data_IF_796429965010
#
_entry.id   IF_796429965010
#
_cell.length_a   1.000
_cell.length_b   1.000
_cell.length_c   1.000
_cell.angle_alpha   90.00
_cell.angle_beta   90.00
_cell.angle_gamma   90.00
#
_symmetry.space_group_name_H-M   'P 1'
#
loop_
_entity.id
_entity.type
_entity.pdbx_description
1 polymer ?
#
# COMPACT_ATOMS: atom_id res chain seq x y z
N UNK A 1 -20.06 -11.30 11.02
CA UNK A 1 -18.25 -11.95 10.89
C UNK A 1 -17.71 -10.00 11.01
N UNK A 2 -16.56 -9.49 11.70
CA UNK A 2 -16.09 -8.11 11.62
C UNK A 2 -15.82 -8.36 10.25
N UNK A 3 -15.87 -7.13 9.22
CA UNK A 3 -15.86 -7.05 8.12
C UNK A 3 -14.40 -7.02 7.91
N UNK A 4 -13.38 -8.26 7.40
CA UNK A 4 -12.13 -7.73 6.54
C UNK A 4 -12.29 -6.90 5.39
N UNK A 5 -11.29 -6.12 6.04
CA UNK A 5 -11.26 -5.01 4.70
C UNK A 5 -9.89 -5.00 4.75
N UNK A 6 -9.06 -4.87 3.74
CA UNK A 6 -7.39 -4.58 3.47
C UNK A 6 -7.15 -3.77 2.14
N UNK A 7 -6.31 -2.37 2.60
CA UNK A 7 -5.83 -1.40 1.50
C UNK A 7 -4.60 -2.03 1.35
N UNK A 8 -4.71 -1.99 -0.11
CA UNK A 8 -2.95 -2.17 -0.73
C UNK A 8 -2.40 -0.92 -1.15
N UNK A 9 -1.54 -1.09 -0.98
CA UNK A 9 -0.38 0.58 -0.96
C UNK A 9 0.81 -0.05 -2.10
N UNK A 10 0.82 1.05 -2.31
CA UNK A 10 2.27 0.75 -3.39
C UNK A 10 2.29 1.85 -4.05
N UNK A 11 3.38 1.93 -5.17
CA UNK A 11 4.55 2.27 -6.17
C UNK A 11 2.73 2.48 -7.94
N UNK A 12 2.26 3.36 -8.39
CA UNK A 12 1.25 3.37 -8.93
C UNK A 12 2.31 2.26 -10.13
N UNK A 13 3.51 2.82 -10.30
CA UNK A 13 4.02 1.86 -12.00
C UNK A 13 3.50 0.20 -11.61
N UNK A 14 3.36 -0.28 -10.25
CA UNK A 14 2.40 -1.81 -10.21
C UNK A 14 1.17 -1.81 -9.89
N UNK A 15 0.23 -0.65 -10.74
CA UNK A 15 -1.58 -1.12 -10.12
C UNK A 15 -1.80 -2.28 -10.78
N UNK A 16 -1.50 -2.46 -11.40
CA UNK A 16 -1.83 -3.70 -12.27
C UNK A 16 -1.68 -5.01 -11.56
N UNK A 17 -0.40 -5.09 -10.99
CA UNK A 17 -0.32 -5.99 -10.11
C UNK A 17 -0.53 -5.72 -8.72
N UNK A 18 -1.02 -4.51 -8.27
CA UNK A 18 -2.36 -4.53 -7.09
C UNK A 18 -3.43 -4.66 -7.39
N UNK A 19 -4.16 -4.49 -8.10
CA UNK A 19 -5.39 -5.04 -8.92
C UNK A 19 -5.57 -6.57 -9.00
N UNK A 20 -4.74 -7.13 -9.30
CA UNK A 20 -4.91 -8.58 -8.98
C UNK A 20 -4.46 -9.20 -8.46
N UNK A 21 -4.18 -8.48 -7.21
CA UNK A 21 -3.72 -9.24 -5.87
C UNK A 21 -5.24 -9.09 -4.99
N UNK A 22 -6.07 -7.78 -5.76
CA UNK A 22 -7.07 -7.16 -5.18
C UNK A 22 -8.33 -8.27 -5.33
N UNK A 23 -8.00 -8.84 -6.88
CA UNK A 23 -9.24 -9.33 -7.50
C UNK A 23 -9.28 -10.72 -6.47
N UNK A 24 -7.95 -11.18 -6.05
CA UNK A 24 -7.67 -12.54 -5.22
C UNK A 24 -8.52 -12.38 -4.15
N UNK A 25 -8.01 -11.58 -3.51
CA UNK A 25 -8.73 -11.13 -2.37
C UNK A 25 -9.93 -10.81 -2.19
N UNK A 26 -10.74 -10.44 -3.29
CA UNK A 26 -12.03 -10.04 -2.94
C UNK A 26 -12.88 -11.35 -3.61
N UNK A 27 -11.93 -12.20 -4.27
CA UNK A 27 -12.72 -13.69 -4.62
C UNK A 27 -12.96 -14.79 -3.57
N UNK A 28 -11.71 -14.52 -2.02
CA UNK A 28 -11.53 -14.74 -1.01
C UNK A 28 -12.40 -14.39 0.17
N UNK A 29 -13.62 -13.19 -0.19
CA UNK A 29 -14.42 -12.87 0.52
C UNK A 29 -13.89 -11.42 1.26
N UNK A 30 -12.71 -11.23 1.08
CA UNK A 30 -12.38 -9.51 1.61
C UNK A 30 -12.90 -8.27 0.80
N UNK A 31 -13.07 -6.91 1.20
CA UNK A 31 -13.33 -5.75 0.94
C UNK A 31 -11.81 -5.55 0.44
N UNK A 32 -11.75 -4.80 -1.10
CA UNK A 32 -9.98 -4.32 -0.70
C UNK A 32 -10.13 -2.91 -1.64
N UNK A 33 -9.25 -1.81 -0.78
CA UNK A 33 -9.02 -0.99 -1.62
C UNK A 33 -7.61 -1.13 -2.07
N UNK A 34 -7.60 -0.30 -3.23
CA UNK A 34 -6.31 -0.32 -4.09
C UNK A 34 -5.95 1.39 -4.39
N UNK A 35 -4.85 2.15 -4.78
CA UNK A 35 -4.54 3.23 -5.07
C UNK A 35 -5.61 3.41 -6.49
N UNK A 36 -5.91 4.82 -6.96
CA UNK A 36 -6.82 5.17 -7.38
C UNK A 36 -6.05 5.15 -8.54
N UNK A 37 -6.30 4.14 -10.18
CA UNK A 37 -6.00 4.21 -11.28
C UNK A 37 -5.63 5.62 -11.91
N UNK A 38 -6.60 6.30 -11.54
CA UNK A 38 -6.62 7.69 -12.10
C UNK A 38 -5.45 8.49 -12.22
N UNK A 39 -4.88 7.98 -10.74
CA UNK A 39 -3.20 8.93 -10.48
C UNK A 39 -2.03 8.65 -11.25
N UNK A 40 -2.27 7.22 -11.86
CA UNK A 40 -1.66 6.70 -13.43
C UNK A 40 -1.99 7.12 -14.19
N UNK A 41 -3.18 7.58 -14.80
CA UNK A 41 -3.41 8.07 -16.14
C UNK A 41 -3.02 9.40 -16.70
N UNK A 42 -2.10 10.49 -15.83
CA UNK A 42 -1.38 11.54 -16.37
C UNK A 42 -0.22 11.65 -16.34
N UNK A 43 0.88 12.51 -17.15
CA UNK A 43 2.44 12.72 -16.57
C UNK A 43 2.00 13.95 -15.13
N UNK A 44 2.98 13.70 -14.27
CA UNK A 44 2.66 14.34 -13.10
C UNK A 44 3.53 15.98 -13.44
N UNK A 45 4.59 15.28 -14.55
CA UNK A 45 5.37 17.22 -15.02
C UNK A 45 4.38 17.85 -16.02
N UNK A 46 3.47 17.48 -16.29
CA UNK A 46 2.64 18.17 -17.35
C UNK A 46 1.97 19.36 -16.56
N UNK A 47 1.47 19.04 -15.55
CA UNK A 47 0.67 19.36 -14.36
C UNK A 47 1.71 20.72 -13.77
N UNK A 48 1.02 21.99 -13.55
CA UNK A 48 1.50 23.45 -12.36
C UNK A 48 1.85 22.65 -10.95
N UNK A 49 2.83 23.71 -10.59
CA UNK A 49 2.75 23.29 -9.32
C UNK A 49 1.94 23.10 -8.39
N UNK A 50 1.11 23.64 -8.22
CA UNK A 50 -0.33 24.28 -7.49
C UNK A 50 -1.11 23.02 -7.97
N UNK A 51 -1.34 22.37 -9.14
CA UNK A 51 -2.21 21.33 -9.10
C UNK A 51 -1.45 20.18 -8.71
N UNK A 52 -0.23 19.74 -9.35
CA UNK A 52 0.36 18.93 -8.69
C UNK A 52 0.43 18.66 -6.80
N UNK A 53 0.56 19.46 -6.16
CA UNK A 53 0.03 19.22 -4.80
C UNK A 53 -1.20 19.24 -4.38
N UNK A 54 -2.11 19.83 -5.34
CA UNK A 54 -3.20 20.28 -4.49
C UNK A 54 -4.05 18.16 -4.76
N UNK A 55 -3.62 17.86 -6.27
CA UNK A 55 -4.00 16.12 -6.58
C UNK A 55 -3.32 15.39 -5.50
N UNK A 56 -2.47 15.84 -5.72
CA UNK A 56 -1.02 14.49 -4.49
C UNK A 56 -1.83 14.54 -3.30
N UNK A 57 -2.45 15.77 -2.69
CA UNK A 57 -3.21 15.58 -1.61
C UNK A 57 -4.34 15.17 -1.69
N UNK A 58 -5.23 15.39 -2.57
CA UNK A 58 -6.17 14.45 -2.73
C UNK A 58 -6.22 12.90 -2.54
N UNK A 59 -5.30 12.45 -2.95
CA UNK A 59 -4.98 10.99 -3.41
C UNK A 59 -4.83 10.86 -1.94
N UNK A 60 -3.51 11.27 -1.80
CA UNK A 60 -3.40 10.85 0.00
C UNK A 60 -4.32 11.00 0.42
N UNK A 61 -5.34 12.09 0.80
CA UNK A 61 -6.24 11.83 1.91
C UNK A 61 -7.26 10.39 1.87
N UNK A 62 -7.74 10.53 0.17
CA UNK A 62 -8.67 9.25 -0.03
C UNK A 62 -7.66 8.20 0.69
N UNK A 63 -6.22 8.25 0.46
CA UNK A 63 -5.52 6.88 0.67
C UNK A 63 -5.66 6.32 1.81
N UNK A 64 -5.50 7.60 3.17
CA UNK A 64 -5.35 7.40 4.57
C UNK A 64 -6.88 7.35 4.56
N UNK A 65 -8.02 8.05 4.09
CA UNK A 65 -9.24 7.50 4.45
C UNK A 65 -9.62 5.67 4.40
N UNK A 66 -9.25 5.19 3.20
CA UNK A 66 -9.28 3.80 3.15
C UNK A 66 -8.36 2.92 3.87
N UNK A 67 -7.32 3.32 4.37
CA UNK A 67 -6.50 2.84 5.45
C UNK A 67 -7.50 2.81 6.53
N UNK A 68 -7.99 4.21 7.06
CA UNK A 68 -8.83 4.01 8.68
C UNK A 68 -10.15 3.32 8.51
N UNK A 69 -10.27 2.74 7.30
CA UNK A 69 -11.74 1.76 7.23
C UNK A 69 -11.35 0.23 6.90
N UNK A 70 -9.58 0.19 6.94
CA UNK A 70 -9.02 -1.33 6.85
C UNK A 70 -9.04 -2.18 8.41
N UNK A 71 -8.77 -3.37 8.07
CA UNK A 71 -8.65 -3.91 9.20
C UNK A 71 -7.09 -4.78 9.21
N UNK A 72 -6.68 -4.52 7.72
CA UNK A 72 -5.04 -4.66 7.82
C UNK A 72 -4.65 -3.75 6.33
N UNK A 73 -3.29 -3.85 6.34
CA UNK A 73 -2.21 -3.02 5.16
C UNK A 73 -1.84 -3.77 4.69
N UNK A 74 -1.76 -4.22 2.99
CA UNK A 74 -0.21 -4.49 2.66
C UNK A 74 0.27 -3.49 1.89
N UNK A 75 1.49 -3.43 1.93
CA UNK A 75 2.43 -2.65 1.10
C UNK A 75 3.31 -3.93 0.02
N UNK A 76 2.54 -3.34 -1.00
CA UNK A 76 2.82 -4.33 -2.18
C UNK A 76 4.71 -3.52 -2.61
N UNK A 77 5.56 -3.69 -2.38
CA UNK A 77 6.75 -3.37 -2.33
C UNK A 77 7.36 -3.82 -3.69
N UNK A 78 7.48 -4.03 -4.40
CA UNK A 78 7.85 -4.45 -5.94
C UNK A 78 9.04 -3.73 -6.08
N UNK A 79 10.14 -4.74 -6.59
CA UNK A 79 11.25 -4.26 -6.91
C UNK A 79 11.44 -3.07 -7.59
N UNK A 80 12.17 -1.73 -7.42
CA UNK A 80 12.10 -0.58 -7.69
C UNK A 80 13.28 0.37 -7.68
N UNK A 81 13.40 0.61 -8.47
CA UNK A 81 14.92 1.93 -8.30
C UNK A 81 16.60 1.16 -7.98
N UNK A 82 16.49 0.00 -8.38
CA UNK A 82 17.36 -0.71 -8.14
C UNK A 82 17.26 -1.60 -6.36
N UNK A 83 16.24 -1.44 -5.75
CA UNK A 83 15.73 -1.63 -4.41
C UNK A 83 14.90 -2.78 -4.62
N UNK A 84 15.19 -4.02 -5.01
CA UNK A 84 14.57 -5.37 -3.92
C UNK A 84 13.35 -5.12 -2.77
N UNK A 85 12.24 -5.03 -2.63
CA UNK A 85 11.60 -4.96 -1.63
C UNK A 85 11.41 -3.10 -1.48
N UNK A 86 11.28 -2.15 -2.28
CA UNK A 86 11.50 -0.99 -2.31
C UNK A 86 10.40 -0.22 -1.80
N UNK A 87 10.66 0.97 -1.22
CA UNK A 87 9.19 1.37 -0.01
C UNK A 87 9.13 2.53 -0.40
N UNK A 88 8.45 3.46 -1.26
CA UNK A 88 8.17 4.54 -1.57
C UNK A 88 7.57 6.18 -0.42
N UNK A 89 8.23 6.97 -0.34
CA UNK A 89 7.57 8.23 0.30
C UNK A 89 6.09 7.65 0.95
N UNK A 90 5.11 7.68 -0.01
CA UNK A 90 3.66 7.53 0.20
C UNK A 90 3.15 6.58 0.75
N UNK A 91 3.73 5.08 1.01
CA UNK A 91 4.07 4.16 1.03
C UNK A 91 4.22 3.79 2.45
N UNK A 92 5.59 4.48 3.13
CA UNK A 92 5.88 4.67 4.44
C UNK A 92 4.83 5.53 5.22
N UNK A 93 4.31 6.86 4.67
CA UNK A 93 3.31 7.17 5.78
C UNK A 93 2.09 6.30 5.55
N UNK A 94 1.71 5.92 4.48
CA UNK A 94 0.61 5.01 4.58
C UNK A 94 0.86 3.93 5.68
N UNK A 95 1.64 2.91 5.62
CA UNK A 95 2.68 2.02 6.41
C UNK A 95 2.43 2.84 8.10
N UNK A 96 2.90 4.21 8.35
CA UNK A 96 2.75 4.54 9.59
C UNK A 96 1.36 5.57 10.07
N UNK A 97 0.60 5.44 9.18
CA UNK A 97 -0.87 5.89 9.56
C UNK A 97 -1.40 4.56 9.98
N UNK A 98 -1.36 3.14 9.27
CA UNK A 98 -1.46 2.30 9.45
C UNK A 98 -1.56 1.74 11.27
N UNK A 99 0.18 1.68 11.24
CA UNK A 99 0.64 1.65 12.78
C UNK A 99 0.33 2.44 13.52
N UNK A 100 -0.76 3.39 13.42
CA UNK A 100 -0.78 3.91 14.51
C UNK A 100 -2.10 4.29 14.99
N UNK A 101 -3.25 3.88 14.00
CA UNK A 101 -4.14 3.05 14.15
C UNK A 101 -4.51 1.73 14.73
N UNK A 102 -3.15 1.10 15.20
CA UNK A 102 -3.20 -0.48 15.72
C UNK A 102 -3.50 -1.18 14.52
N UNK A 103 -3.79 -1.20 13.23
CA UNK A 103 -4.12 -1.68 12.15
C UNK A 103 -2.45 -2.61 11.72
N UNK A 104 -2.95 -3.57 11.60
CA UNK A 104 -1.38 -4.40 11.17
C UNK A 104 -0.87 -4.43 10.06
N UNK A 105 0.61 -3.75 9.75
CA UNK A 105 0.82 -3.36 8.47
C UNK A 105 1.86 -4.75 7.84
N UNK A 106 1.66 -5.40 6.94
CA UNK A 106 2.00 -6.70 5.92
C UNK A 106 3.01 -6.40 4.64
N UNK A 107 4.00 -6.69 4.57
CA UNK A 107 4.76 -6.48 2.96
C UNK A 107 4.57 -7.38 2.36
N UNK A 108 4.63 -7.11 0.76
CA UNK A 108 4.41 -7.94 -0.03
C UNK A 108 5.64 -9.30 -0.27
N UNK A 109 6.98 -8.34 0.05
CA UNK A 109 8.23 -8.78 0.01
C UNK A 109 9.21 -8.87 0.88
N UNK A 110 10.23 -9.32 1.19
CA UNK A 110 11.10 -8.67 1.95
C UNK A 110 12.05 -7.18 1.93
N UNK A 111 11.89 -6.54 2.95
CA UNK A 111 11.99 -5.11 2.94
C UNK A 111 13.67 -4.89 3.17
N UNK A 112 13.42 -4.00 1.67
CA UNK A 112 14.84 -3.60 0.84
C UNK A 112 15.48 -2.77 1.86
N UNK A 113 17.19 -2.94 1.45
CA UNK A 113 18.09 -2.03 2.16
C UNK A 113 17.76 -0.87 1.58
N UNK A 114 17.23 0.02 2.55
CA UNK A 114 17.09 2.15 1.81
C UNK A 114 16.66 2.41 3.15
N UNK A 115 16.29 3.42 2.76
CA UNK A 115 16.68 4.90 3.93
C UNK A 115 15.44 4.86 5.09
N UNK A 116 14.61 3.66 4.79
CA UNK A 116 13.41 3.80 5.57
C UNK A 116 13.29 2.53 6.35
N UNK A 117 14.37 1.82 6.02
CA UNK A 117 14.08 0.09 6.33
C UNK A 117 13.98 0.08 7.77
N UNK A 118 14.73 0.62 8.52
CA UNK A 118 14.34 0.29 10.20
C UNK A 118 13.23 0.52 10.35
N UNK A 119 12.77 1.71 10.23
CA UNK A 119 11.37 2.30 10.47
C UNK A 119 10.28 1.15 9.98
N UNK A 120 10.53 0.85 8.50
CA UNK A 120 9.63 -0.22 8.07
C UNK A 120 9.54 -1.87 8.43
N UNK A 121 10.74 -2.01 9.11
CA UNK A 121 10.83 -3.51 9.55
C UNK A 121 10.23 -3.14 11.27
N UNK A 122 10.35 -2.13 12.31
CA UNK A 122 9.65 -1.99 12.97
C UNK A 122 8.38 -1.61 13.23
N UNK A 123 7.65 -1.59 12.24
CA UNK A 123 6.42 -1.59 12.15
C UNK A 123 5.74 -3.06 11.74
N UNK A 124 6.43 -3.41 10.92
CA UNK A 124 5.79 -4.64 10.08
C UNK A 124 5.46 -5.69 11.20
N UNK A 125 4.06 -6.16 10.81
CA UNK A 125 3.68 -7.31 11.17
C UNK A 125 3.64 -8.49 10.97
N UNK A 126 4.12 -8.28 9.21
CA UNK A 126 4.59 -9.73 8.82
C UNK A 126 5.14 -9.88 6.81
N UNK A 127 5.74 -10.33 6.36
CA UNK A 127 5.91 -10.52 4.89
C UNK A 127 5.09 -11.41 3.97
N UNK A 128 4.99 -11.22 3.15
CA UNK A 128 3.95 -12.92 2.31
C UNK A 128 4.68 -13.06 1.25
N UNK A 129 5.59 -13.09 1.05
CA UNK A 129 7.27 -13.33 -0.07
C UNK A 129 6.02 -13.80 -1.20
N UNK A 130 5.84 -12.34 -1.70
CA UNK A 130 5.53 -12.52 -2.97
C UNK A 130 3.64 -12.98 -3.46
N UNK A 131 3.49 -12.88 -2.47
CA UNK A 131 1.79 -14.20 -2.78
C UNK A 131 0.88 -13.82 -1.79
N UNK A 132 -0.74 -14.03 -2.34
CA UNK A 132 -1.68 -13.83 -1.03
C UNK A 132 -1.33 -14.62 -0.16
N UNK A 133 -1.61 -14.00 1.10
CA UNK A 133 -1.34 -14.92 2.37
C UNK A 133 -2.78 -14.44 3.09
N UNK A 134 -3.81 -15.26 3.33
CA UNK A 134 -4.84 -15.04 4.02
C UNK A 134 -4.45 -15.70 5.70
N UNK A 135 -3.63 -16.77 5.56
CA UNK A 135 -3.59 -17.16 7.12
C UNK A 135 -2.80 -16.23 7.90
N UNK A 136 -2.17 -14.97 7.46
CA UNK A 136 -1.47 -14.03 8.05
C UNK A 136 -2.58 -13.07 8.70
N UNK A 137 -3.51 -13.09 8.25
CA UNK A 137 -4.59 -12.46 8.25
C UNK A 137 -5.83 -12.46 9.20
N UNK A 138 -5.80 -14.04 9.82
CA UNK A 138 -6.81 -14.59 10.58
C UNK A 138 -5.96 -14.59 12.10
N UNK A 139 -4.77 -14.22 11.89
CA UNK A 139 -4.39 -14.54 13.44
C UNK A 139 -4.60 -13.49 14.66
#
# INVERSE_FOLDING_TARGET
>A
MPQQVLSICGSMDFIDEMETIAAELTTAGWTVFTPQRAEAGFRWEDLSAAERIQRKKAYIDAHLENIRQSTAVLIANYPKNGIDGYIGANSLMEAAMAYTLGIPVYFLFPIGAQGCQLEAESIAEGVWNGRVNLTALNQ
#
